data_IF_182943272818
#
_entry.id   IF_182943272818
#
_cell.length_a   1.000
_cell.length_b   1.000
_cell.length_c   1.000
_cell.angle_alpha   90.00
_cell.angle_beta   90.00
_cell.angle_gamma   90.00
#
_symmetry.space_group_name_H-M   'P 1'
#
loop_
_entity.id
_entity.type
_entity.pdbx_description
1 polymer ?
#
# COMPACT_ATOMS: atom_id res chain seq x y z
N UNK A 1 -3.56 -13.98 8.01
CA UNK A 1 -4.28 -12.97 8.68
C UNK A 1 -3.51 -11.87 8.18
N UNK A 2 -2.78 -10.97 7.21
CA UNK A 2 -2.20 -10.10 6.27
C UNK A 2 -1.94 -8.84 7.53
N UNK A 3 -1.12 -8.46 8.26
CA UNK A 3 -1.41 -7.58 9.04
C UNK A 3 -0.35 -6.15 8.42
N UNK A 4 -1.53 -5.78 7.75
CA UNK A 4 -1.31 -4.09 7.03
C UNK A 4 -0.33 -3.02 7.90
N UNK A 5 1.15 -2.76 7.67
CA UNK A 5 1.34 -1.25 8.12
C UNK A 5 0.70 -0.23 8.01
N UNK A 6 -0.01 0.22 9.36
CA UNK A 6 -1.12 1.28 9.81
C UNK A 6 -0.37 2.75 9.26
N UNK A 7 -0.64 3.63 8.77
CA UNK A 7 -0.03 5.05 8.77
C UNK A 7 0.71 5.64 9.64
N UNK A 8 0.52 5.71 11.38
CA UNK A 8 1.19 5.61 11.90
C UNK A 8 2.63 4.33 12.23
N UNK A 9 2.06 3.42 12.32
CA UNK A 9 3.10 2.37 12.00
C UNK A 9 4.72 2.50 10.83
N UNK A 10 3.72 3.08 10.02
CA UNK A 10 4.58 3.24 8.61
C UNK A 10 5.92 4.59 9.13
N UNK A 11 5.14 5.67 10.23
CA UNK A 11 6.20 6.63 10.21
C UNK A 11 7.58 5.75 11.21
N UNK A 12 6.81 5.13 12.10
CA UNK A 12 7.89 4.47 12.71
C UNK A 12 9.10 3.43 11.61
N UNK A 13 8.62 2.84 11.01
CA UNK A 13 9.19 1.95 10.14
C UNK A 13 10.32 2.84 9.19
N UNK A 14 9.73 3.92 8.78
CA UNK A 14 10.68 4.82 8.13
C UNK A 14 11.78 5.68 8.65
N UNK A 15 11.66 5.90 10.40
CA UNK A 15 13.03 6.00 11.03
C UNK A 15 13.91 4.45 11.22
N UNK A 16 13.30 3.46 11.27
CA UNK A 16 14.07 2.37 11.03
C UNK A 16 14.18 1.94 9.47
N UNK A 17 14.36 2.38 9.03
CA UNK A 17 14.91 1.90 7.11
C UNK A 17 15.92 3.03 6.99
N UNK A 18 15.52 4.21 7.74
CA UNK A 18 16.82 4.67 7.55
C UNK A 18 17.64 4.78 8.12
N UNK A 19 17.66 4.41 9.55
CA UNK A 19 18.51 3.91 10.92
C UNK A 19 17.91 2.63 11.61
N UNK A 20 18.68 1.78 10.41
CA UNK A 20 18.65 -0.06 11.35
C UNK A 20 19.22 0.52 12.40
N UNK A 21 18.89 -0.24 13.58
CA UNK A 21 19.55 -0.69 14.78
C UNK A 21 19.13 0.97 15.47
N UNK A 22 18.31 1.62 15.35
CA UNK A 22 17.86 3.13 16.12
C UNK A 22 17.23 2.61 17.65
N UNK A 23 17.39 3.35 18.48
CA UNK A 23 17.21 2.59 20.03
C UNK A 23 15.51 3.61 20.08
N UNK A 24 14.69 3.23 21.16
CA UNK A 24 12.89 3.46 21.18
C UNK A 24 13.78 5.23 21.32
N UNK A 25 14.35 5.69 22.42
CA UNK A 25 14.57 7.06 22.69
C UNK A 25 15.41 8.00 21.16
N UNK A 26 16.15 7.30 19.78
CA UNK A 26 16.29 7.83 19.14
C UNK A 26 15.00 8.36 18.22
N UNK A 27 14.32 7.02 17.90
CA UNK A 27 13.13 7.00 17.05
C UNK A 27 11.86 7.93 17.64
N UNK A 28 11.89 8.18 19.30
CA UNK A 28 11.32 9.26 20.19
C UNK A 28 11.23 10.46 19.71
N UNK A 29 12.82 11.21 19.11
CA UNK A 29 13.43 11.95 19.30
C UNK A 29 13.08 12.20 17.86
N UNK A 30 13.30 11.95 16.96
CA UNK A 30 13.24 11.81 15.31
C UNK A 30 11.29 12.09 15.14
N UNK A 31 10.44 10.99 15.25
CA UNK A 31 9.36 11.47 15.29
C UNK A 31 8.05 12.51 15.97
N UNK A 32 8.89 12.55 16.70
CA UNK A 32 8.36 14.56 17.78
C UNK A 32 9.00 15.10 17.08
N UNK A 33 9.42 16.09 16.12
CA UNK A 33 10.46 16.43 15.26
C UNK A 33 9.03 17.01 14.87
N UNK A 34 8.23 15.99 14.22
CA UNK A 34 7.04 16.24 12.98
C UNK A 34 5.57 16.02 13.99
N UNK A 35 5.11 15.25 15.11
CA UNK A 35 4.32 14.82 15.46
C UNK A 35 4.86 14.98 17.02
N UNK A 36 3.39 15.33 17.41
CA UNK A 36 2.81 15.60 18.82
C UNK A 36 2.51 14.22 19.32
N UNK A 37 3.19 13.22 19.24
CA UNK A 37 3.34 11.88 19.76
C UNK A 37 3.97 11.99 20.83
N UNK A 38 3.18 11.07 21.97
CA UNK A 38 4.04 10.90 23.59
C UNK A 38 4.63 9.71 23.10
N UNK A 39 5.71 9.73 23.97
CA UNK A 39 6.31 8.30 24.18
C UNK A 39 5.99 7.07 24.13
N UNK A 40 4.53 6.92 25.05
CA UNK A 40 4.15 5.80 25.14
C UNK A 40 3.26 5.47 23.57
N UNK A 41 2.88 5.94 22.77
CA UNK A 41 2.10 6.12 21.79
C UNK A 41 3.60 5.54 20.78
N UNK A 42 4.91 5.89 20.38
CA UNK A 42 5.60 5.48 19.85
C UNK A 42 5.87 4.03 20.63
N UNK A 43 6.13 4.47 21.80
CA UNK A 43 6.72 2.53 22.37
C UNK A 43 5.42 1.36 22.04
N UNK A 44 3.75 2.29 22.05
CA UNK A 44 2.89 0.99 21.41
C UNK A 44 3.27 0.88 19.87
N UNK A 45 3.39 1.29 19.17
CA UNK A 45 3.62 1.68 17.48
C UNK A 45 4.73 0.26 17.15
N UNK A 46 5.76 0.52 18.11
CA UNK A 46 6.70 -0.57 18.39
C UNK A 46 6.83 -2.10 18.41
N UNK A 47 5.72 -1.92 19.77
CA UNK A 47 5.41 -3.06 20.33
C UNK A 47 4.28 -3.92 19.28
N UNK A 48 3.36 -3.41 18.30
CA UNK A 48 2.00 -3.65 17.29
C UNK A 48 3.40 -4.13 16.34
N UNK A 49 4.23 -3.41 16.20
CA UNK A 49 5.37 -3.93 14.66
C UNK A 49 5.43 -5.04 14.81
N UNK A 50 6.56 -4.89 16.58
CA UNK A 50 7.05 -6.53 16.71
C UNK A 50 6.68 -7.40 16.75
N UNK A 51 5.05 -7.49 17.26
CA UNK A 51 4.08 -8.51 17.26
C UNK A 51 3.53 -8.85 15.69
N UNK A 52 3.59 -8.00 14.46
CA UNK A 52 3.28 -8.27 13.21
C UNK A 52 4.65 -8.37 12.49
N UNK A 53 6.12 -8.55 12.98
CA UNK A 53 7.09 -9.30 12.80
C UNK A 53 7.85 -8.71 11.87
N UNK A 54 7.67 -7.13 11.71
CA UNK A 54 7.99 -6.52 10.89
C UNK A 54 8.79 -5.19 11.23
N UNK A 55 9.37 -6.16 12.47
CA UNK A 55 11.10 -5.40 13.38
C UNK A 55 11.22 -6.28 14.06
N UNK A 56 12.61 -6.03 14.60
CA UNK A 56 13.36 -7.20 15.64
C UNK A 56 13.21 -6.18 16.79
N UNK A 57 13.94 -6.52 17.97
CA UNK A 57 14.12 -6.03 19.27
C UNK A 57 15.57 -7.07 19.30
N UNK A 58 16.81 -6.14 19.69
CA UNK A 58 18.01 -7.01 20.11
C UNK A 58 18.33 -5.90 21.66
N UNK A 59 18.72 -6.64 22.28
CA UNK A 59 19.45 -5.53 23.68
C UNK A 59 20.96 -5.93 23.22
N UNK A 60 21.07 -4.78 23.18
CA UNK A 60 22.95 -4.41 22.99
C UNK A 60 23.98 -3.75 24.14
N UNK A 61 24.01 -3.97 24.87
CA UNK A 61 24.63 -3.73 26.37
C UNK A 61 23.60 -3.47 26.96
N UNK A 62 23.04 -2.21 27.57
CA UNK A 62 22.23 -1.90 28.10
C UNK A 62 20.98 -1.01 27.49
N UNK A 63 20.83 -0.89 26.00
CA UNK A 63 19.99 -0.21 25.23
C UNK A 63 19.30 -1.27 24.41
N UNK A 64 17.69 -1.15 24.09
CA UNK A 64 17.12 -2.41 23.05
C UNK A 64 17.75 -1.19 21.93
N UNK A 65 17.87 -2.21 20.90
CA UNK A 65 18.06 -1.70 19.49
C UNK A 65 17.15 -2.62 18.56
N UNK A 66 16.14 -1.47 17.66
CA UNK A 66 15.24 -1.97 16.86
C UNK A 66 15.37 -1.90 15.39
N UNK A 67 15.62 -3.44 14.38
CA UNK A 67 16.12 -3.32 13.41
C UNK A 67 14.78 -3.68 12.10
N UNK A 68 14.50 -3.11 10.99
CA UNK A 68 13.59 -3.77 10.10
C UNK A 68 13.80 -5.04 9.60
N UNK A 69 12.57 -6.12 9.88
CA UNK A 69 12.90 -7.36 9.31
C UNK A 69 12.25 -7.83 7.91
N UNK A 70 11.58 -6.38 7.30
CA UNK A 70 11.74 -6.26 5.72
C UNK A 70 11.89 -4.88 5.04
N UNK A 71 12.36 -4.79 3.83
CA UNK A 71 12.61 -3.13 3.62
C UNK A 71 11.68 -2.79 2.80
N UNK A 72 12.12 -1.66 2.66
CA UNK A 72 10.61 -0.46 2.24
C UNK A 72 9.99 -0.63 0.68
N UNK A 73 11.14 -1.32 -0.01
CA UNK A 73 11.04 -1.46 -1.09
C UNK A 73 10.09 -2.88 -1.42
N UNK A 74 10.69 -4.11 -0.41
CA UNK A 74 9.55 -4.77 -0.28
C UNK A 74 7.99 -4.69 0.34
N UNK A 75 8.36 -4.08 1.06
CA UNK A 75 6.93 -4.04 1.49
C UNK A 75 6.28 -3.29 0.51
N UNK A 76 6.68 -1.66 0.21
CA UNK A 76 6.22 -1.08 -1.48
C UNK A 76 5.56 -1.81 -2.10
N UNK A 77 6.70 -3.14 -2.75
CA UNK A 77 6.21 -3.96 -3.45
C UNK A 77 4.46 -4.25 -3.67
N UNK A 78 4.74 -4.91 -2.15
CA UNK A 78 3.36 -5.75 -1.20
C UNK A 78 2.13 -5.32 -1.64
N UNK A 79 2.41 -3.57 -1.16
CA UNK A 79 1.39 -2.91 -1.10
C UNK A 79 0.99 -2.39 -2.87
N UNK A 80 1.78 -2.44 -2.99
CA UNK A 80 1.22 -2.37 -5.46
C UNK A 80 0.68 -3.49 -5.53
N UNK A 81 1.11 -4.49 -5.09
CA UNK A 81 0.48 -5.80 -5.47
C UNK A 81 -1.03 -5.79 -5.09
N UNK A 82 -1.16 -5.51 -3.58
CA UNK A 82 -2.53 -5.49 -3.00
C UNK A 82 -3.21 -4.74 -3.76
N UNK A 83 -2.93 -3.78 -4.34
CA UNK A 83 -3.92 -2.72 -4.45
C UNK A 83 -4.08 -2.95 -5.66
N UNK A 84 -3.34 -3.30 -6.85
CA UNK A 84 -3.69 -3.86 -7.51
C UNK A 84 -4.70 -5.42 -7.99
N UNK A 85 -4.35 -6.05 -6.78
CA UNK A 85 -5.34 -7.32 -6.68
C UNK A 85 -6.83 -6.63 -6.31
N UNK A 86 -7.14 -5.51 -5.45
CA UNK A 86 -8.69 -4.82 -5.17
C UNK A 86 -8.97 -4.23 -6.41
N UNK A 87 -8.44 -3.94 -7.83
CA UNK A 87 -8.80 -3.02 -8.61
C UNK A 87 -9.07 -4.21 -9.84
N UNK A 88 -10.24 -3.76 -10.50
CA UNK A 88 -10.71 -4.69 -11.97
C UNK A 88 -9.52 -4.42 -12.60
N UNK A 89 -9.24 -5.28 -13.30
CA UNK A 89 -7.67 -5.34 -14.20
C UNK A 89 -7.63 -4.34 -15.28
N UNK A 90 -8.97 -3.98 -16.00
CA UNK A 90 -9.31 -2.77 -17.07
C UNK A 90 -8.62 -1.28 -16.69
N UNK A 91 -9.00 -1.50 -15.55
CA UNK A 91 -9.02 -0.33 -14.47
C UNK A 91 -7.69 0.24 -13.72
N UNK A 92 -6.72 -1.08 -14.15
CA UNK A 92 -5.38 -0.81 -13.64
C UNK A 92 -4.41 0.44 -14.33
N UNK A 93 -4.73 1.12 -15.81
CA UNK A 93 -4.02 2.10 -16.61
C UNK A 93 -4.68 2.93 -15.75
N UNK A 94 -6.18 3.71 -15.59
CA UNK A 94 -6.72 4.51 -14.79
C UNK A 94 -5.77 4.97 -13.56
N UNK A 95 -5.11 4.05 -12.66
CA UNK A 95 -5.22 3.91 -11.51
C UNK A 95 -3.48 4.84 -11.52
N UNK A 96 -2.64 4.60 -12.30
CA UNK A 96 -1.66 4.90 -13.11
C UNK A 96 -1.80 6.12 -13.20
N UNK A 97 -2.54 6.31 -13.96
CA UNK A 97 -2.66 7.85 -13.97
C UNK A 97 -3.33 8.77 -13.55
N UNK A 98 -4.13 8.54 -12.45
CA UNK A 98 -4.54 9.35 -11.22
C UNK A 98 -3.54 9.09 -10.37
N UNK A 99 -2.70 8.07 -10.51
CA UNK A 99 -0.75 8.35 -9.28
C UNK A 99 -0.14 9.47 -10.48
N UNK A 100 0.19 9.74 -11.16
CA UNK A 100 0.64 10.82 -11.96
C UNK A 100 0.34 11.81 -11.97
N UNK A 101 -1.36 12.43 -11.66
CA UNK A 101 -2.06 13.39 -11.13
C UNK A 101 -2.12 13.88 -9.90
N UNK A 102 -1.54 13.23 -8.62
CA UNK A 102 -1.46 12.63 -7.51
C UNK A 102 -0.50 13.30 -7.40
N UNK A 103 0.78 12.59 -8.06
CA UNK A 103 2.37 12.49 -7.07
C UNK A 103 2.87 13.95 -8.08
N UNK A 104 3.99 14.18 -6.97
CA UNK A 104 5.27 15.13 -8.01
C UNK A 104 6.24 14.47 -8.23
N UNK A 105 6.72 14.71 -9.38
CA UNK A 105 7.87 14.01 -10.18
C UNK A 105 8.90 14.86 -11.10
N UNK A 106 10.25 14.51 -10.73
CA UNK A 106 11.06 14.69 -11.27
C UNK A 106 11.16 15.08 -12.77
N UNK A 107 11.88 15.22 -13.76
CA UNK A 107 11.70 15.20 -15.12
C UNK A 107 12.55 14.02 -15.57
N UNK A 108 13.65 13.59 -15.03
CA UNK A 108 14.63 12.47 -14.48
C UNK A 108 13.27 10.88 -14.44
N UNK A 109 12.36 11.50 -13.42
CA UNK A 109 11.73 10.13 -13.27
C UNK A 109 10.65 9.82 -14.28
N UNK A 110 9.81 11.08 -14.96
CA UNK A 110 9.50 10.84 -16.06
C UNK A 110 9.75 9.75 -17.46
N UNK A 111 10.95 10.42 -17.49
CA UNK A 111 12.13 9.87 -18.54
C UNK A 111 12.04 8.46 -18.58
N UNK A 112 12.24 8.17 -17.31
CA UNK A 112 12.18 6.62 -16.85
C UNK A 112 10.91 5.91 -17.03
N UNK A 113 9.81 6.19 -16.73
CA UNK A 113 8.86 6.12 -16.60
C UNK A 113 8.45 5.74 -18.34
N UNK A 114 8.81 6.97 -18.79
CA UNK A 114 8.08 6.60 -20.50
C UNK A 114 9.02 6.12 -20.95
N UNK A 115 9.81 5.57 -20.48
CA UNK A 115 11.29 4.43 -21.17
C UNK A 115 11.06 3.26 -20.80
N UNK A 116 9.95 2.89 -19.44
CA UNK A 116 9.49 1.31 -19.11
C UNK A 116 7.96 1.51 -19.57
N UNK A 117 7.38 2.31 -19.91
CA UNK A 117 5.82 2.23 -21.04
C UNK A 117 6.44 1.75 -22.39
N UNK A 118 7.34 2.61 -22.53
CA UNK A 118 7.74 2.26 -24.49
C UNK A 118 8.03 0.60 -24.16
N UNK A 119 8.54 0.18 -23.31
CA UNK A 119 9.28 -1.20 -23.24
C UNK A 119 7.81 -2.35 -23.18
N UNK A 120 6.63 -1.54 -21.91
CA UNK A 120 5.82 -2.69 -21.99
C UNK A 120 5.17 -2.99 -23.47
N UNK A 121 4.88 -1.75 -23.76
CA UNK A 121 3.63 -1.67 -24.89
C UNK A 121 4.29 -2.97 -26.44
N UNK A 122 5.29 -2.89 -26.52
CA UNK A 122 5.84 -3.93 -26.97
C UNK A 122 5.07 -5.49 -27.84
N UNK A 123 4.68 -6.05 -25.64
CA UNK A 123 4.70 -6.81 -25.11
C UNK A 123 2.78 -6.66 -24.85
N UNK A 124 2.16 -5.65 -24.29
CA UNK A 124 0.99 -5.78 -24.26
C UNK A 124 0.20 -6.05 -24.96
N UNK A 125 -1.15 -6.34 -24.50
CA UNK A 125 -2.41 -6.91 -25.23
C UNK A 125 -3.14 -5.89 -25.77
N UNK A 126 -3.68 -5.39 -26.95
CA UNK A 126 -4.63 -3.91 -27.12
C UNK A 126 -5.76 -4.19 -26.16
N UNK A 127 -5.80 -5.00 -25.68
CA UNK A 127 -7.77 -5.25 -24.22
C UNK A 127 -7.01 -6.34 -23.35
N UNK A 128 -7.65 -6.45 -22.33
CA UNK A 128 -7.50 -6.72 -21.28
C UNK A 128 -8.90 -6.81 -20.59
N UNK A 129 -9.20 -8.44 -20.84
CA UNK A 129 -10.52 -9.18 -20.53
C UNK A 129 -10.74 -8.68 -18.52
N UNK A 130 -11.75 -7.67 -18.67
CA UNK A 130 -12.19 -8.44 -16.80
C UNK A 130 -12.53 -9.40 -16.39
N UNK A 131 -11.81 -9.93 -15.05
CA UNK A 131 -11.80 -11.05 -14.68
C UNK A 131 -12.91 -11.07 -13.12
N UNK A 132 -13.57 -9.89 -13.16
CA UNK A 132 -14.07 -9.56 -11.78
C UNK A 132 -15.72 -10.31 -11.66
N UNK A 133 -16.54 -10.89 -10.89
CA UNK A 133 -17.56 -11.54 -10.40
C UNK A 133 -18.54 -10.21 -11.32
N UNK A 134 -19.48 -10.75 -11.52
CA UNK A 134 -20.94 -9.64 -11.98
C UNK A 134 -20.97 -8.80 -11.06
N UNK A 135 -21.23 -7.74 -11.03
CA UNK A 135 -21.41 -6.54 -9.82
C UNK A 135 -20.63 -6.26 -8.71
N UNK A 136 -19.16 -6.77 -9.06
CA UNK A 136 -18.19 -6.11 -7.89
C UNK A 136 -17.02 -5.15 -8.93
N UNK A 137 -17.67 -4.60 -10.34
CA UNK A 137 -16.67 -3.26 -10.52
C UNK A 137 -17.84 -2.67 -11.64
N UNK A 138 -17.18 -1.29 -12.13
CA UNK A 138 -18.19 -0.52 -12.70
C UNK A 138 -16.94 0.20 -14.01
N UNK A 139 -16.57 -1.16 -14.18
CA UNK A 139 -15.72 -1.41 -15.53
C UNK A 139 -16.74 -1.37 -16.98
N UNK A 140 -17.58 -1.60 -16.51
CA UNK A 140 -18.94 -1.62 -18.55
C UNK A 140 -18.94 -2.96 -18.75
N UNK A 141 -18.31 -3.73 -18.34
CA UNK A 141 -17.95 -5.21 -19.26
C UNK A 141 -19.43 -6.45 -18.81
N UNK A 142 -19.44 -5.84 -17.62
CA UNK A 142 -20.89 -6.46 -16.46
C UNK A 142 -22.17 -5.89 -16.93
N UNK A 143 -23.01 -6.70 -17.37
CA UNK A 143 -24.24 -6.27 -16.93
C UNK A 143 -25.40 -6.36 -15.93
N UNK A 144 -25.48 -5.27 -15.11
CA UNK A 144 -26.07 -4.70 -13.88
C UNK A 144 -27.01 -6.24 -13.38
N UNK A 145 -26.72 -6.16 -11.96
CA UNK A 145 -27.29 -7.46 -11.03
C UNK A 145 -29.35 -6.60 -10.59
N UNK A 146 -29.59 -6.55 -11.92
CA UNK A 146 -31.08 -6.40 -12.55
C UNK A 146 -31.51 -7.89 -11.64
N UNK A 147 -32.25 -7.78 -10.78
CA UNK A 147 -32.89 -8.43 -9.92
C UNK A 147 -34.31 -8.71 -10.66
N UNK A 148 -34.59 -10.13 -11.17
CA UNK A 148 -36.20 -9.80 -12.19
C UNK A 148 -36.83 -9.57 -11.15
N UNK A 149 -37.71 -8.17 -11.30
CA UNK A 149 -38.47 -7.88 -10.46
C UNK A 149 -39.96 -9.05 -10.87
N UNK A 150 -39.81 -10.38 -10.13
CA UNK A 150 -41.20 -10.97 -9.87
C UNK A 150 -42.18 -10.28 -10.31
N UNK A 151 -43.23 -10.21 -11.60
CA UNK A 151 -44.47 -10.17 -11.63
C UNK A 151 -45.53 -10.12 -10.91
N UNK A 152 -45.38 -8.88 -10.94
CA UNK A 152 -46.67 -8.36 -10.34
C UNK A 152 -48.22 -9.02 -10.72
N UNK A 153 -48.63 -9.34 -9.57
CA UNK A 153 -50.28 -10.29 -9.69
C UNK A 153 -50.97 -9.71 -9.97
N UNK A 154 -51.41 -9.94 -11.52
CA UNK A 154 -52.71 -9.31 -12.00
C UNK A 154 -53.75 -10.29 -11.43
N UNK A 155 -54.57 -9.52 -10.48
CA UNK A 155 -55.28 -9.74 -10.65
C UNK A 155 -56.70 -9.66 -11.51
N UNK A 156 -57.19 -10.86 -12.07
CA UNK A 156 -58.62 -10.88 -12.74
C UNK A 156 -58.96 -12.37 -12.85
#
# INVERSE_FOLDING_TARGET
MEQTISAAEWQVMRVLWAHPGATSQEIIQALQEGFDWQATTIKTLLGRLRKKNYLRMAKETSKYHYYPLISEEEHLQGQVELLLATICSTKQGQLVEKLLDTGTFSKKSLENLASKISQLQRTAPEQIACRCLSGQCTCGHHHTLRKPTSDVVDLT
#
